data_IF_800919037500
#
_entry.id   IF_800919037500
#
_cell.length_a   1.000
_cell.length_b   1.000
_cell.length_c   1.000
_cell.angle_alpha   90.00
_cell.angle_beta   90.00
_cell.angle_gamma   90.00
#
_symmetry.space_group_name_H-M   'P 1'
#
loop_
_entity.id
_entity.type
_entity.pdbx_description
1 polymer ?
#
# COMPACT_ATOMS: atom_id res chain seq x y z
N UNK A 1 -11.92 -27.76 4.09
CA UNK A 1 -11.61 -26.82 4.34
C UNK A 1 -11.90 -25.43 3.76
N UNK A 2 -12.60 -24.34 4.74
CA UNK A 2 -13.09 -22.76 4.67
C UNK A 2 -12.17 -22.05 4.15
N UNK A 3 -12.70 -21.80 2.92
CA UNK A 3 -11.77 -20.79 2.37
C UNK A 3 -11.83 -19.16 3.13
N UNK A 4 -10.56 -18.42 3.55
CA UNK A 4 -11.00 -17.24 4.66
C UNK A 4 -10.95 -16.51 3.36
N UNK A 5 -12.52 -15.55 4.26
CA UNK A 5 -12.68 -14.06 3.60
C UNK A 5 -12.07 -13.04 4.27
N UNK A 6 -11.20 -12.47 3.42
CA UNK A 6 -10.43 -10.70 3.27
C UNK A 6 -11.27 -9.97 3.49
N UNK A 7 -11.85 -9.18 4.59
CA UNK A 7 -12.30 -7.52 4.28
C UNK A 7 -11.20 -6.48 4.58
N UNK A 8 -11.24 -5.74 3.79
CA UNK A 8 -9.73 -4.58 3.61
C UNK A 8 -9.96 -3.58 3.43
N UNK A 9 -10.20 -2.65 4.37
CA UNK A 9 -10.30 -1.01 4.49
C UNK A 9 -9.33 -0.33 3.46
N UNK A 10 -9.40 0.14 2.36
CA UNK A 10 -8.11 0.38 1.51
C UNK A 10 -7.72 1.79 1.41
N UNK A 11 -9.19 2.73 1.66
CA UNK A 11 -8.80 3.92 2.40
C UNK A 11 -7.88 4.17 3.31
N UNK A 12 -8.01 3.98 4.24
CA UNK A 12 -6.94 3.62 5.85
C UNK A 12 -5.88 3.00 5.18
N UNK A 13 -5.53 1.99 4.22
CA UNK A 13 -4.28 1.61 4.03
C UNK A 13 -3.41 2.42 2.64
N UNK A 14 -4.33 3.35 1.77
CA UNK A 14 -3.55 3.77 0.97
C UNK A 14 -2.81 5.35 1.94
N UNK A 15 -3.71 5.99 2.90
CA UNK A 15 -3.52 7.12 3.42
C UNK A 15 -1.89 6.17 4.63
N UNK A 16 -1.91 5.46 5.76
CA UNK A 16 -0.63 4.89 5.89
C UNK A 16 0.19 4.60 5.31
N UNK A 17 0.47 4.05 3.98
CA UNK A 17 1.29 4.04 2.85
C UNK A 17 2.10 4.97 2.77
N UNK A 18 1.01 6.25 2.77
CA UNK A 18 1.50 7.70 1.76
C UNK A 18 2.30 8.07 2.96
N UNK A 19 2.04 8.52 4.21
CA UNK A 19 2.41 8.90 5.49
C UNK A 19 3.78 8.27 5.76
N UNK A 20 4.13 6.81 5.78
CA UNK A 20 5.28 5.89 5.99
C UNK A 20 6.57 6.31 5.47
N UNK A 21 5.87 6.81 3.84
CA UNK A 21 7.26 7.16 3.06
C UNK A 21 6.89 9.12 2.86
N UNK A 22 6.74 9.47 4.03
CA UNK A 22 6.75 11.07 4.05
C UNK A 22 7.98 11.86 3.82
N UNK A 23 8.99 10.85 4.73
CA UNK A 23 10.52 11.79 4.59
C UNK A 23 11.48 11.04 3.61
N UNK A 24 10.89 9.92 3.16
CA UNK A 24 11.80 9.65 1.51
C UNK A 24 10.46 8.75 1.14
N UNK A 25 9.99 9.77 0.18
CA UNK A 25 9.29 8.96 -1.06
C UNK A 25 9.44 7.89 -2.12
N UNK A 26 9.31 6.95 -2.02
CA UNK A 26 9.44 6.57 -3.61
C UNK A 26 9.08 6.92 -4.82
N UNK A 27 9.75 7.35 -5.68
CA UNK A 27 9.29 8.15 -7.07
C UNK A 27 9.62 7.28 -7.73
N UNK A 28 8.80 7.65 -9.10
CA UNK A 28 9.00 7.37 -10.18
C UNK A 28 10.03 7.97 -10.94
N UNK A 29 9.96 7.47 -12.09
CA UNK A 29 11.43 8.29 -13.23
C UNK A 29 10.86 9.54 -13.63
N UNK A 30 9.35 9.99 -13.56
CA UNK A 30 9.23 11.47 -13.64
C UNK A 30 9.31 11.24 -12.59
N UNK A 31 9.25 11.53 -11.14
CA UNK A 31 9.79 12.42 -9.91
C UNK A 31 7.92 12.34 -9.07
N UNK A 32 7.23 11.16 -9.16
CA UNK A 32 5.94 11.46 -8.97
C UNK A 32 5.77 10.48 -7.89
N UNK A 33 5.32 10.60 -6.81
CA UNK A 33 5.28 9.86 -5.33
C UNK A 33 4.84 8.95 -5.51
N UNK A 34 5.10 7.05 -5.48
CA UNK A 34 4.27 5.89 -5.87
C UNK A 34 4.63 5.33 -4.42
N UNK A 35 4.87 5.80 -3.23
CA UNK A 35 5.03 5.42 -1.73
C UNK A 35 3.79 4.85 -1.74
N UNK A 36 2.24 5.31 -2.17
CA UNK A 36 1.10 4.99 -1.62
C UNK A 36 0.80 3.54 -2.29
N UNK A 37 0.98 3.57 -3.89
CA UNK A 37 0.34 2.61 -4.57
C UNK A 37 0.83 1.11 -4.52
N UNK A 38 2.78 1.57 -4.17
CA UNK A 38 3.77 0.24 -3.80
C UNK A 38 3.61 -0.16 -2.38
N UNK A 39 2.92 0.69 -1.37
CA UNK A 39 2.76 -0.16 0.00
C UNK A 39 1.34 -0.32 -0.12
N UNK A 40 0.38 -0.20 -1.08
CA UNK A 40 -0.73 -0.70 -0.82
C UNK A 40 -0.54 -2.42 -1.71
N UNK A 41 -0.36 -2.71 -2.63
CA UNK A 41 -0.11 -3.61 -3.06
C UNK A 41 1.02 -5.03 -2.01
N UNK A 42 1.38 -3.93 -1.92
CA UNK A 42 2.87 -4.84 -0.93
C UNK A 42 1.94 -5.91 0.53
N UNK A 43 0.93 -4.76 0.88
CA UNK A 43 0.04 -5.28 2.28
C UNK A 43 -0.99 -6.62 1.21
N UNK A 44 -1.56 -6.17 0.48
CA UNK A 44 -2.46 -7.28 0.07
C UNK A 44 -1.56 -8.43 -0.55
N UNK A 45 -0.51 -8.23 -1.23
CA UNK A 45 0.04 -9.79 -1.57
C UNK A 45 1.02 -10.07 -0.30
N UNK A 46 1.03 -10.13 0.89
CA UNK A 46 1.56 -10.29 2.08
C UNK A 46 0.47 -11.32 3.11
N UNK A 47 -0.88 -10.82 2.66
CA UNK A 47 -2.38 -11.59 3.32
C UNK A 47 -3.05 -12.08 2.54
N UNK A 48 -2.25 -12.84 0.79
CA UNK A 48 -2.85 -13.50 0.27
C UNK A 48 -2.08 -15.22 0.86
#
# INVERSE_FOLDING_TARGET
MRDALYLIDGYSLIYRAYFAHIRQPLLNREGQNSSAVYGFFLNIASKS
#
